data_IF_938642346348
#
_entry.id   IF_938642346348
#
_cell.length_a   1.000
_cell.length_b   1.000
_cell.length_c   1.000
_cell.angle_alpha   90.00
_cell.angle_beta   90.00
_cell.angle_gamma   90.00
#
_symmetry.space_group_name_H-M   'P 1'
#
loop_
_entity.id
_entity.type
_entity.pdbx_description
1 polymer ?
#
# COMPACT_ATOMS: atom_id res chain seq x y z
N UNK A 1 2.62 -30.26 -6.20
CA UNK A 1 1.17 -30.72 -5.58
C UNK A 1 0.38 -29.10 -5.68
N UNK A 2 -0.80 -29.02 -6.69
CA UNK A 2 -1.27 -27.82 -7.77
C UNK A 2 -1.89 -27.31 -6.08
N UNK A 3 -1.30 -25.77 -5.86
CA UNK A 3 -2.09 -24.89 -4.91
C UNK A 3 -3.59 -24.69 -4.62
N UNK A 4 -4.47 -25.06 -3.83
CA UNK A 4 -5.88 -24.80 -4.04
C UNK A 4 -6.13 -23.60 -4.50
N UNK A 5 -7.51 -23.81 -4.79
CA UNK A 5 -7.50 -22.21 -5.07
C UNK A 5 -8.73 -21.61 -4.35
N UNK A 6 -8.88 -20.58 -3.66
CA UNK A 6 -9.67 -19.66 -2.92
C UNK A 6 -10.71 -20.01 -3.03
N UNK A 7 -11.57 -19.66 -2.09
CA UNK A 7 -12.42 -20.14 -2.21
C UNK A 7 -13.88 -18.65 -2.75
N UNK A 8 -14.83 -18.67 -2.81
CA UNK A 8 -15.77 -17.92 -3.07
C UNK A 8 -16.01 -16.58 -2.43
N UNK A 9 -15.76 -16.98 -0.99
CA UNK A 9 -16.23 -15.84 0.11
C UNK A 9 -14.45 -15.49 0.01
N UNK A 10 -13.45 -16.03 -0.04
CA UNK A 10 -11.85 -15.12 -0.21
C UNK A 10 -11.89 -14.21 -1.03
N UNK A 11 -12.28 -14.49 -2.00
CA UNK A 11 -12.14 -13.92 -3.58
C UNK A 11 -13.02 -12.83 -3.20
N UNK A 12 -13.93 -12.72 -2.91
CA UNK A 12 -15.38 -11.79 -2.57
C UNK A 12 -15.07 -10.85 -1.24
N UNK A 13 -13.91 -11.56 -0.19
CA UNK A 13 -13.66 -10.46 0.84
C UNK A 13 -12.65 -9.74 0.26
N UNK A 14 -11.25 -10.20 -0.38
CA UNK A 14 -10.09 -9.62 -1.10
C UNK A 14 -10.02 -8.57 -2.30
N UNK A 15 -11.53 -9.13 -3.28
CA UNK A 15 -11.65 -8.01 -4.09
C UNK A 15 -12.41 -6.22 -3.43
N UNK A 16 -13.34 -6.74 -2.83
CA UNK A 16 -13.98 -5.43 -1.75
C UNK A 16 -12.80 -4.90 -1.11
N UNK A 17 -12.07 -5.75 0.08
CA UNK A 17 -11.32 -4.92 0.23
C UNK A 17 -10.14 -4.26 -0.26
N UNK A 18 -9.07 -4.78 -1.17
CA UNK A 18 -8.69 -3.78 -1.85
C UNK A 18 -9.27 -2.79 -3.27
N UNK A 19 -10.30 -2.87 -3.04
CA UNK A 19 -10.84 -1.78 -3.88
C UNK A 19 -11.66 -0.87 -3.15
N UNK A 20 -11.73 -0.85 -1.72
CA UNK A 20 -11.61 -0.08 -1.34
C UNK A 20 -10.49 0.65 -0.61
N UNK A 21 -9.02 -0.16 -0.17
CA UNK A 21 -7.79 0.65 0.08
C UNK A 21 -7.65 1.05 -1.46
N UNK A 22 -7.69 0.36 -2.64
CA UNK A 22 -7.38 1.70 -3.90
C UNK A 22 -8.52 2.92 -4.10
N UNK A 23 -9.57 2.91 -3.44
CA UNK A 23 -10.37 3.92 -3.47
C UNK A 23 -9.60 5.39 -2.41
N UNK A 24 -9.70 4.63 -1.01
CA UNK A 24 -9.21 5.84 -0.15
C UNK A 24 -7.72 6.07 -0.65
N UNK A 25 -6.43 5.22 -1.04
CA UNK A 25 -5.62 6.09 -2.25
C UNK A 25 -5.78 6.92 -3.31
N UNK A 26 -6.46 6.62 -3.70
CA UNK A 26 -7.13 8.01 -5.07
C UNK A 26 -7.54 8.55 -4.11
N UNK A 27 -8.43 8.84 -3.06
CA UNK A 27 -8.88 10.14 -2.58
C UNK A 27 -7.95 10.87 -2.10
N UNK A 28 -6.66 10.23 -1.48
CA UNK A 28 -5.87 11.31 -0.77
C UNK A 28 -4.91 11.68 -2.05
N UNK A 29 -4.62 11.11 -3.14
CA UNK A 29 -3.78 11.74 -4.32
C UNK A 29 -4.24 12.79 -4.91
N UNK A 30 -5.94 12.47 -5.20
CA UNK A 30 -6.75 13.59 -5.39
C UNK A 30 -6.49 14.95 -4.81
N UNK A 31 -6.43 14.92 -3.25
CA UNK A 31 -6.58 15.78 -2.83
C UNK A 31 -4.82 16.35 -3.05
N UNK A 32 -4.23 15.48 -2.70
CA UNK A 32 -2.98 16.10 -3.15
C UNK A 32 -2.28 16.44 -4.46
N UNK A 33 -3.22 16.01 -5.56
CA UNK A 33 -2.87 16.99 -6.68
C UNK A 33 -3.88 18.31 -6.66
N UNK A 34 -4.74 18.63 -5.80
CA UNK A 34 -5.36 19.86 -6.03
C UNK A 34 -3.98 20.95 -5.03
N UNK A 35 -3.47 20.19 -4.35
CA UNK A 35 -2.81 21.53 -3.43
C UNK A 35 -0.76 21.15 -3.61
N UNK A 36 -0.54 20.58 -4.62
CA UNK A 36 0.59 20.07 -5.25
C UNK A 36 0.41 20.83 -6.31
N UNK A 37 1.98 20.73 -7.12
CA UNK A 37 3.10 20.82 -8.74
C UNK A 37 2.35 19.96 -9.62
N UNK A 38 1.88 18.80 -8.53
CA UNK A 38 2.25 17.70 -9.54
C UNK A 38 0.82 16.72 -9.60
N UNK A 39 -0.32 17.22 -10.05
CA UNK A 39 -2.05 17.34 -10.00
C UNK A 39 -1.84 16.79 -11.19
N UNK A 40 -1.06 16.46 -12.89
CA UNK A 40 -1.50 15.32 -13.58
C UNK A 40 -0.80 14.03 -13.34
N UNK A 41 0.07 13.90 -13.17
CA UNK A 41 1.17 12.69 -12.62
C UNK A 41 0.43 12.34 -11.53
N UNK A 42 -0.10 12.78 -10.24
CA UNK A 42 -0.57 12.01 -9.43
C UNK A 42 -2.27 11.65 -9.75
N UNK A 43 -2.42 12.23 -10.62
CA UNK A 43 -4.21 11.92 -11.31
C UNK A 43 -3.74 10.46 -11.78
N UNK A 44 -2.70 10.35 -13.12
CA UNK A 44 -2.61 9.45 -13.52
C UNK A 44 -1.84 8.23 -12.47
N UNK A 45 -1.31 8.33 -11.45
CA UNK A 45 -0.82 7.27 -10.36
C UNK A 45 -1.94 6.62 -9.61
N UNK A 46 -3.17 7.46 -9.34
CA UNK A 46 -4.22 7.32 -8.67
C UNK A 46 -4.80 6.38 -9.96
N UNK A 47 -4.87 6.29 -10.67
CA UNK A 47 -5.40 5.54 -11.86
C UNK A 47 -5.02 4.06 -11.86
N UNK A 48 -4.38 4.14 -11.58
CA UNK A 48 -2.77 2.70 -12.17
C UNK A 48 -2.88 2.30 -10.15
N UNK A 49 -3.03 2.92 -9.26
CA UNK A 49 -2.62 2.46 -8.03
C UNK A 49 -2.85 1.00 -7.73
N UNK A 50 -2.00 -0.08 -7.45
CA UNK A 50 -2.56 -0.86 -6.92
C UNK A 50 -2.72 -2.30 -8.25
N UNK A 51 -2.78 -1.51 -9.66
CA UNK A 51 -3.67 -2.33 -10.58
C UNK A 51 -2.84 -3.97 -10.59
N UNK A 52 -1.79 -4.02 -10.14
CA UNK A 52 -0.86 -5.60 -10.36
C UNK A 52 -1.52 -6.35 -9.29
N UNK A 53 -2.61 -6.24 -8.62
CA UNK A 53 -3.05 -6.56 -7.65
C UNK A 53 -3.97 -7.96 -8.21
N UNK A 54 -4.74 -7.31 -9.50
CA UNK A 54 -5.86 -8.21 -9.60
C UNK A 54 -5.55 -8.89 -11.01
N UNK A 55 -3.46 -8.83 -11.36
CA UNK A 55 -3.22 -9.70 -12.50
C UNK A 55 -2.83 -11.22 -11.89
N UNK A 56 -2.59 -12.04 -12.74
CA UNK A 56 -2.31 -13.49 -12.26
C UNK A 56 -1.34 -13.71 -11.35
N UNK A 57 -0.34 -12.81 -11.37
CA UNK A 57 1.22 -13.10 -10.58
C UNK A 57 1.17 -12.80 -9.10
N UNK A 58 0.00 -11.73 -9.05
CA UNK A 58 -0.60 -11.63 -7.32
C UNK A 58 -1.49 -11.85 -6.78
N UNK A 59 -2.81 -11.46 -7.81
CA UNK A 59 -4.36 -12.40 -7.83
C UNK A 59 -4.33 -13.12 -6.76
N UNK A 60 -3.76 -14.21 -6.84
CA UNK A 60 -4.24 -15.99 -5.76
C UNK A 60 -3.52 -15.60 -4.99
N UNK A 61 -2.39 -15.24 -4.97
CA UNK A 61 -1.23 -14.94 -3.54
C UNK A 61 -1.95 -14.24 -2.38
N UNK A 62 -2.19 -13.02 -3.31
CA UNK A 62 -2.81 -12.01 -2.31
C UNK A 62 -3.94 -12.35 -1.90
N UNK A 63 -4.77 -13.00 -2.31
CA UNK A 63 -6.37 -13.74 -1.89
C UNK A 63 -5.95 -14.52 -0.53
N UNK A 64 -5.04 -15.57 -0.41
CA UNK A 64 -4.52 -16.00 0.36
C UNK A 64 -3.69 -15.14 1.98
N UNK A 65 -3.11 -14.54 0.85
CA UNK A 65 -2.64 -13.48 2.13
C UNK A 65 -3.61 -12.67 3.05
N UNK A 66 -4.89 -11.95 2.20
CA UNK A 66 -5.86 -11.49 2.92
C UNK A 66 -6.58 -12.06 3.56
N UNK A 67 -7.04 -13.59 3.23
CA UNK A 67 -7.73 -14.36 4.30
C UNK A 67 -6.95 -14.80 5.50
N UNK A 68 -5.38 -15.07 5.09
CA UNK A 68 -4.71 -15.05 6.07
C UNK A 68 -4.66 -13.80 7.78
N UNK A 69 -4.47 -12.83 6.88
CA UNK A 69 -5.06 -11.40 8.40
C UNK A 69 -6.39 -11.38 8.49
N UNK A 70 -7.20 -11.45 7.86
CA UNK A 70 -8.58 -11.91 8.59
C UNK A 70 -8.83 -12.66 9.44
N UNK A 71 -8.55 -13.70 9.12
CA UNK A 71 -8.38 -15.02 10.46
C UNK A 71 -7.54 -14.90 11.17
N UNK A 72 -6.83 -14.09 11.49
CA UNK A 72 -5.64 -13.87 12.66
C UNK A 72 -6.36 -13.05 13.32
N UNK A 73 -6.87 -12.01 12.80
CA UNK A 73 -7.76 -10.55 13.43
C UNK A 73 -9.08 -11.39 14.03
N UNK A 74 -9.81 -12.72 13.66
CA UNK A 74 -11.06 -13.31 14.01
C UNK A 74 -10.62 -14.33 15.01
N UNK A 75 -9.68 -13.68 15.54
CA UNK A 75 -9.17 -15.60 16.46
C UNK A 75 -9.11 -16.84 16.36
N UNK A 76 -8.89 -16.98 14.24
CA UNK A 76 -9.30 -18.06 13.97
C UNK A 76 -7.86 -18.58 12.98
N UNK A 77 -6.62 -18.33 13.14
CA UNK A 77 -5.75 -18.41 12.49
C UNK A 77 -5.24 -20.11 11.73
N UNK A 78 -4.68 -20.18 10.75
CA UNK A 78 -4.54 -20.72 9.92
C UNK A 78 -3.49 -20.98 9.38
N UNK A 79 -2.95 -21.94 8.92
CA UNK A 79 -0.92 -22.28 8.22
C UNK A 79 -1.67 -22.49 6.78
N UNK A 80 -0.57 -21.92 5.95
CA UNK A 80 -1.10 -21.45 4.55
C UNK A 80 -0.40 -23.03 3.49
N UNK A 81 -2.10 -23.23 2.66
CA UNK A 81 -1.68 -24.60 2.05
C UNK A 81 0.40 -24.66 1.94
N UNK A 82 0.43 -25.86 1.29
CA UNK A 82 1.63 -26.04 1.03
C UNK A 82 1.89 -25.57 -0.45
N UNK A 83 3.03 -24.88 -0.84
CA UNK A 83 3.36 -23.80 -1.46
C UNK A 83 2.80 -22.16 -2.02
N UNK A 84 1.57 -21.99 -0.85
CA UNK A 84 1.11 -20.62 -0.76
C UNK A 84 2.23 -20.07 -0.61
N UNK A 85 3.01 -20.20 0.79
CA UNK A 85 3.78 -19.44 0.85
C UNK A 85 4.37 -18.78 0.43
N UNK A 86 5.29 -19.65 -0.83
CA UNK A 86 6.38 -19.12 -1.55
C UNK A 86 5.96 -18.51 -2.97
N UNK A 87 4.29 -18.61 -2.72
CA UNK A 87 3.45 -17.69 -4.13
C UNK A 87 3.50 -16.49 -3.44
N UNK A 88 3.11 -16.23 -1.94
CA UNK A 88 3.00 -15.09 -1.28
C UNK A 88 3.99 -14.39 -1.16
N UNK A 89 5.00 -14.52 -1.26
CA UNK A 89 6.50 -14.10 -0.28
C UNK A 89 6.81 -13.46 -2.44
N UNK A 90 6.61 -14.26 -3.21
CA UNK A 90 6.88 -14.05 -4.43
C UNK A 90 5.89 -12.67 -4.98
N UNK A 91 4.57 -13.02 -4.95
CA UNK A 91 3.76 -12.15 -5.12
C UNK A 91 4.13 -10.29 -4.43
N UNK A 92 4.42 -10.53 -2.77
CA UNK A 92 5.13 -9.41 -2.28
C UNK A 92 6.08 -9.00 -2.97
N UNK A 93 7.10 -9.79 -3.43
CA UNK A 93 8.06 -9.06 -4.36
C UNK A 93 8.08 -8.78 -5.87
N UNK A 94 6.99 -9.34 -6.52
CA UNK A 94 6.83 -8.65 -7.76
C UNK A 94 5.48 -7.35 -7.57
N UNK A 95 4.89 -7.20 -6.08
CA UNK A 95 4.29 -5.85 -6.36
C UNK A 95 5.43 -4.78 -5.90
N UNK A 96 6.30 -4.70 -4.89
CA UNK A 96 7.21 -4.06 -4.74
C UNK A 96 8.44 -3.61 -5.39
N UNK A 97 8.51 -4.25 -6.75
CA UNK A 97 9.24 -3.91 -7.51
C UNK A 97 8.94 -3.35 -8.67
N UNK A 98 7.25 -3.72 -8.57
CA UNK A 98 6.51 -3.11 -9.71
C UNK A 98 5.51 -1.51 -9.60
N UNK A 99 5.36 -1.23 -7.97
CA UNK A 99 4.98 -0.49 -7.92
C UNK A 99 6.08 0.82 -7.38
N UNK A 100 6.41 1.70 -8.15
CA UNK A 100 7.17 2.74 -7.80
C UNK A 100 7.11 3.80 -6.75
N UNK A 101 5.93 3.75 -5.84
CA UNK A 101 5.68 4.12 -4.37
C UNK A 101 6.09 3.28 -3.42
N UNK A 102 6.74 1.76 -3.80
CA UNK A 102 7.19 1.13 -2.64
C UNK A 102 8.52 1.92 -2.76
N UNK A 103 9.19 1.66 -2.09
CA UNK A 103 11.14 1.99 -1.81
C UNK A 103 11.50 1.02 -2.96
N UNK A 104 11.07 -0.31 -2.39
CA UNK A 104 12.06 -1.56 -3.29
C UNK A 104 11.67 -1.52 -4.51
N UNK A 105 11.08 -0.70 -5.16
CA UNK A 105 11.13 -0.38 -6.71
C UNK A 105 12.44 -0.04 -7.29
N UNK A 106 13.26 1.10 -6.09
CA UNK A 106 14.53 1.95 -6.23
C UNK A 106 15.82 1.50 -6.14
N UNK A 107 16.39 1.22 -6.56
CA UNK A 107 18.30 0.72 -6.61
C UNK A 107 18.67 1.61 -5.49
N UNK A 108 18.31 2.65 -4.79
CA UNK A 108 18.77 3.67 -3.64
C UNK A 108 16.73 4.60 -3.44
N UNK A 109 16.41 3.89 -1.99
CA UNK A 109 14.93 4.86 -1.73
C UNK A 109 15.24 6.38 -2.13
N UNK A 110 16.35 7.20 -1.84
CA UNK A 110 16.66 8.56 -2.46
C UNK A 110 16.22 8.59 -3.96
N UNK A 111 16.42 7.50 -4.74
CA UNK A 111 15.79 8.12 -6.04
C UNK A 111 14.33 7.99 -6.01
N UNK A 112 13.40 7.86 -5.32
CA UNK A 112 11.86 8.27 -5.30
C UNK A 112 11.71 9.91 -5.15
N UNK A 113 11.09 9.69 -6.95
CA UNK A 113 10.62 11.01 -6.97
C UNK A 113 9.77 11.67 -6.03
N UNK A 114 9.26 13.07 -5.92
CA UNK A 114 8.31 13.35 -5.03
C UNK A 114 6.66 13.03 -5.42
N UNK A 115 6.32 12.54 -6.65
CA UNK A 115 5.18 11.76 -6.82
C UNK A 115 5.25 10.45 -6.15
N UNK A 116 6.06 9.67 -5.94
CA UNK A 116 6.82 8.35 -5.55
C UNK A 116 6.68 8.92 -4.17
N UNK A 117 6.78 9.56 -3.75
CA UNK A 117 6.79 10.04 -2.11
C UNK A 117 5.21 10.25 -1.84
N UNK A 118 4.73 11.08 -2.44
CA UNK A 118 3.57 11.76 -2.05
C UNK A 118 2.34 10.15 -2.15
N UNK A 119 2.50 9.28 -3.15
CA UNK A 119 1.94 8.45 -3.60
C UNK A 119 1.91 7.11 -2.47
N UNK A 120 2.77 7.39 -1.52
CA UNK A 120 3.67 6.16 -0.62
C UNK A 120 2.88 7.14 0.39
N UNK A 121 3.00 8.13 1.03
CA UNK A 121 1.91 8.49 2.31
C UNK A 121 0.92 8.66 1.64
N UNK A 122 0.06 8.59 0.24
CA UNK A 122 -1.04 8.64 0.64
C UNK A 122 -1.43 6.67 0.62
N UNK A 123 -0.39 5.94 0.89
CA UNK A 123 -0.68 4.30 0.87
C UNK A 123 -0.61 4.55 2.30
N UNK A 124 0.08 4.90 2.94
CA UNK A 124 0.19 4.62 4.61
C UNK A 124 -0.92 5.17 4.85
N UNK A 125 -1.85 6.32 4.53
CA UNK A 125 -2.86 6.92 4.97
C UNK A 125 -3.75 5.78 4.83
N UNK A 126 -4.29 5.72 3.80
CA UNK A 126 -5.05 4.46 3.22
C UNK A 126 -5.22 3.45 4.38
N UNK A 127 -3.97 2.91 4.32
CA UNK A 127 -3.82 1.72 5.53
C UNK A 127 -4.22 2.48 7.12
N UNK A 128 -4.05 3.54 7.35
CA UNK A 128 -4.00 3.98 8.82
C UNK A 128 -5.03 4.26 9.01
N UNK A 129 -6.26 4.37 7.95
CA UNK A 129 -7.70 4.54 7.85
C UNK A 129 -8.22 3.48 8.15
N UNK A 130 -7.91 2.04 6.65
CA UNK A 130 -9.13 1.15 6.91
C UNK A 130 -8.53 0.91 8.74
N UNK A 131 -7.13 0.73 9.38
CA UNK A 131 -7.19 0.23 10.76
C UNK A 131 -7.50 0.86 12.07
N UNK A 132 -7.79 2.20 11.70
CA UNK A 132 -8.36 3.24 12.05
C UNK A 132 -7.14 3.36 13.71
N UNK A 133 -6.01 3.51 12.83
CA UNK A 133 -4.95 3.89 13.32
C UNK A 133 -4.28 5.16 13.67
N UNK A 134 -3.57 5.60 14.64
CA UNK A 134 -3.01 6.83 14.54
C UNK A 134 -4.07 8.15 13.53
N UNK A 135 -5.45 8.17 14.50
CA UNK A 135 -5.95 9.07 13.86
C UNK A 135 -6.29 9.03 12.25
N UNK A 136 -5.88 7.81 11.50
CA UNK A 136 -6.00 7.73 9.99
C UNK A 136 -4.68 8.90 9.11
N UNK A 137 -4.04 9.24 10.21
CA UNK A 137 -2.14 9.62 9.29
C UNK A 137 -0.99 8.48 9.32
N UNK A 138 -0.35 8.88 8.11
CA UNK A 138 0.85 7.60 8.18
C UNK A 138 1.72 8.02 9.02
N UNK A 139 1.78 8.87 10.00
CA UNK A 139 2.49 9.68 10.67
C UNK A 139 3.61 8.14 11.64
N UNK A 140 2.27 7.23 12.14
CA UNK A 140 2.59 6.51 13.25
C UNK A 140 3.46 5.16 12.37
N UNK A 141 3.15 5.24 11.01
CA UNK A 141 3.91 4.29 9.89
C UNK A 141 5.13 4.67 9.62
N UNK A 142 5.35 6.10 9.43
CA UNK A 142 6.65 6.64 8.84
C UNK A 142 7.34 6.79 10.35
N UNK A 143 6.65 7.21 11.45
CA UNK A 143 8.01 6.73 12.71
C UNK A 143 8.58 5.22 13.01
N UNK A 144 8.08 4.38 12.34
CA UNK A 144 8.28 3.19 12.41
C UNK A 144 9.44 2.22 11.44
N UNK A 145 8.93 3.33 10.39
CA UNK A 145 9.65 2.41 8.92
C UNK A 145 11.27 3.25 8.47
N UNK A 146 10.93 4.52 8.72
CA UNK A 146 12.26 5.63 8.35
C UNK A 146 13.26 5.65 9.62
N UNK A 147 14.02 5.40 8.57
CA UNK A 147 15.59 5.07 9.46
C UNK A 147 15.86 3.74 10.19
N UNK A 148 14.56 3.08 9.84
CA UNK A 148 14.50 1.66 10.72
C UNK A 148 14.90 0.67 9.16
N UNK A 149 13.37 0.31 8.78
CA UNK A 149 13.75 -0.07 7.04
C UNK A 149 13.97 0.51 6.23
N UNK A 150 13.43 1.72 6.04
CA UNK A 150 13.40 2.94 4.54
C UNK A 150 15.10 3.88 4.81
N UNK A 151 15.64 3.92 4.48
CA UNK A 151 16.92 4.90 4.69
C UNK A 151 16.74 6.06 3.93
N UNK A 152 15.99 6.82 4.26
CA UNK A 152 15.80 7.75 3.37
C UNK A 152 16.91 9.33 4.05
N UNK A 153 17.47 10.10 2.88
CA UNK A 153 18.28 11.22 3.57
C UNK A 153 17.43 12.14 4.46
N UNK A 154 18.40 13.14 4.35
CA UNK A 154 17.64 14.46 5.23
C UNK A 154 16.20 15.16 4.91
N UNK A 155 16.86 15.08 3.29
CA UNK A 155 16.05 15.73 2.08
C UNK A 155 14.27 15.50 2.17
N UNK A 156 14.71 13.86 1.61
CA UNK A 156 13.21 12.83 1.67
C UNK A 156 12.89 12.66 2.70
N UNK A 157 13.40 12.64 3.81
CA UNK A 157 12.54 12.21 5.24
C UNK A 157 11.87 13.29 5.60
N UNK A 158 12.49 14.80 5.22
CA UNK A 158 11.35 16.05 5.83
C UNK A 158 10.82 16.01 4.69
N UNK A 159 10.52 15.92 3.50
CA UNK A 159 9.76 15.78 2.47
C UNK A 159 8.71 15.04 2.63
N UNK A 160 8.53 13.60 2.87
CA UNK A 160 7.45 12.52 3.19
C UNK A 160 6.79 13.31 4.82
N UNK A 161 7.56 13.99 5.76
CA UNK A 161 7.09 14.05 6.90
C UNK A 161 6.20 15.56 6.76
N UNK A 162 6.61 16.62 5.44
CA UNK A 162 5.97 17.78 5.18
C UNK A 162 4.67 17.54 4.49
N UNK A 163 4.59 16.24 3.63
CA UNK A 163 3.36 15.66 2.65
C UNK A 163 2.18 15.10 3.69
N UNK A 164 2.53 14.56 5.07
CA UNK A 164 2.00 13.67 5.68
C UNK A 164 0.83 15.05 6.62
N UNK A 165 1.59 15.91 6.72
CA UNK A 165 0.94 16.84 7.83
C UNK A 165 -0.05 17.64 7.10
N UNK A 166 0.30 17.80 6.00
CA UNK A 166 -0.39 18.62 4.90
C UNK A 166 -1.79 17.38 3.95
N UNK A 167 -1.66 16.60 3.89
CA UNK A 167 -2.45 15.64 3.65
C UNK A 167 -3.56 15.58 4.46
N UNK A 168 -2.77 15.50 6.13
CA UNK A 168 -3.76 15.41 7.45
C UNK A 168 -4.52 16.87 7.66
N UNK A 169 -4.20 18.34 6.97
CA UNK A 169 -4.67 19.35 6.97
C UNK A 169 -6.03 19.07 5.86
N UNK A 170 -5.03 18.88 4.76
CA UNK A 170 -6.61 18.88 3.77
C UNK A 170 -7.70 18.12 3.92
N UNK A 171 -7.32 16.48 4.67
CA UNK A 171 -7.89 15.80 4.69
C UNK A 171 -9.32 15.81 6.02
N UNK A 172 -8.99 17.18 6.94
CA UNK A 172 -9.90 17.78 7.71
C UNK A 172 -10.82 18.83 7.49
N UNK A 173 -10.40 19.41 6.55
CA UNK A 173 -10.92 20.44 5.94
C UNK A 173 -12.31 20.20 5.44
#
# INVERSE_FOLDING_TARGET
>A
MAVPEPTSDMIAFYERRTREHIARVRRCLEVMARVTDHADELLARAAQHDATKFEPEERTAYIWLTEHHRRRKMGNPFDFPPGVEAEVEAAIAHHMSHNRHHPEFHDDPNDMTEVDLIEMVCDWTAMAQEFHQCGGSARGWADKTIGVRVHFNAEKRQFVYAMIELLDIELAS
#
